data_IF_565687791802
#
_entry.id   IF_565687791802
#
_cell.length_a   1.000
_cell.length_b   1.000
_cell.length_c   1.000
_cell.angle_alpha   90.00
_cell.angle_beta   90.00
_cell.angle_gamma   90.00
#
_symmetry.space_group_name_H-M   'P 1'
#
loop_
_entity.id
_entity.type
_entity.pdbx_description
1 polymer ?
#
# COMPACT_ATOMS: atom_id res chain seq x y z
N UNK A 1 32.58 28.67 27.22
CA UNK A 1 32.06 28.92 26.53
C UNK A 1 32.59 28.75 24.90
N UNK A 2 32.14 26.93 24.50
CA UNK A 2 32.76 26.66 23.58
C UNK A 2 31.89 26.88 21.93
N UNK A 3 32.13 28.22 21.73
CA UNK A 3 31.22 28.66 20.43
C UNK A 3 31.83 27.94 19.21
N UNK A 4 32.87 27.08 18.96
CA UNK A 4 33.30 26.99 17.89
C UNK A 4 33.00 25.45 17.67
N UNK A 5 32.57 24.62 18.77
CA UNK A 5 31.75 23.48 18.55
C UNK A 5 30.32 23.59 17.83
N UNK A 6 29.56 24.64 18.17
CA UNK A 6 28.33 25.03 17.11
C UNK A 6 28.17 25.19 15.86
N UNK A 7 29.18 25.65 15.38
CA UNK A 7 30.17 25.82 14.10
C UNK A 7 29.96 25.37 13.25
N UNK A 8 30.81 24.15 13.71
CA UNK A 8 31.02 22.66 13.16
C UNK A 8 30.04 21.32 13.03
N UNK A 9 28.43 21.39 13.60
CA UNK A 9 27.08 21.07 13.20
C UNK A 9 26.62 21.72 12.56
N UNK A 10 26.72 22.83 12.27
CA UNK A 10 25.48 23.68 11.22
C UNK A 10 26.54 23.22 10.18
N UNK A 11 27.33 23.44 9.55
CA UNK A 11 28.46 23.11 8.28
C UNK A 11 28.22 21.68 8.05
N UNK A 12 27.24 20.58 8.79
CA UNK A 12 27.38 19.16 8.64
C UNK A 12 25.56 19.19 8.24
N UNK A 13 24.97 19.89 8.51
CA UNK A 13 23.49 19.60 8.37
C UNK A 13 23.25 20.95 6.49
N UNK A 14 24.53 21.33 6.36
CA UNK A 14 24.15 22.16 4.89
C UNK A 14 25.30 21.39 4.20
N UNK A 15 25.69 20.07 4.06
CA UNK A 15 26.78 19.04 3.41
C UNK A 15 25.44 19.38 2.10
N UNK A 16 25.64 19.66 0.85
CA UNK A 16 24.85 19.16 0.07
C UNK A 16 24.79 17.53 -0.03
N UNK A 17 23.90 16.73 0.09
CA UNK A 17 23.76 15.75 -0.05
C UNK A 17 24.03 15.79 -1.64
N UNK A 18 24.71 14.69 -1.84
CA UNK A 18 25.13 14.55 -3.62
C UNK A 18 24.22 13.72 -3.50
N UNK A 19 22.80 14.42 -4.22
CA UNK A 19 21.64 13.88 -4.93
C UNK A 19 22.80 13.86 -6.23
N UNK A 20 23.51 12.52 -6.72
CA UNK A 20 23.64 12.13 -7.86
C UNK A 20 22.16 12.78 -8.79
N UNK A 21 22.75 13.07 -9.92
CA UNK A 21 21.27 13.43 -10.94
C UNK A 21 20.39 11.93 -10.86
N UNK A 22 19.21 12.15 -10.30
CA UNK A 22 17.93 11.16 -11.59
C UNK A 22 18.55 9.97 -12.43
N UNK A 23 19.25 9.08 -12.57
CA UNK A 23 19.92 8.52 -13.21
C UNK A 23 18.89 7.62 -13.93
N UNK A 24 17.94 8.10 -14.76
CA UNK A 24 16.45 7.60 -15.80
C UNK A 24 17.09 5.97 -16.02
N UNK A 25 15.92 5.38 -15.63
CA UNK A 25 16.03 3.96 -15.94
C UNK A 25 16.26 3.38 -17.36
N UNK A 26 17.00 2.81 -18.07
CA UNK A 26 17.09 2.39 -19.28
C UNK A 26 17.08 0.83 -19.63
N UNK A 27 17.17 0.38 -21.29
CA UNK A 27 17.16 -0.84 -21.50
C UNK A 27 17.86 -1.90 -20.34
N UNK A 28 19.06 -1.47 -20.39
CA UNK A 28 19.72 -2.62 -19.52
C UNK A 28 19.80 -3.03 -17.67
N UNK A 29 18.71 -1.54 -17.40
CA UNK A 29 17.99 -1.87 -16.06
C UNK A 29 16.98 -2.87 -16.01
N UNK A 30 16.47 -3.55 -16.60
CA UNK A 30 15.55 -5.02 -16.91
C UNK A 30 16.33 -5.64 -15.96
N UNK A 31 17.43 -6.27 -16.16
CA UNK A 31 17.78 -7.49 -14.79
C UNK A 31 17.65 -6.97 -13.46
N UNK A 32 17.24 -5.82 -12.88
CA UNK A 32 17.35 -5.31 -11.90
C UNK A 32 15.96 -5.36 -11.27
N UNK A 33 15.08 -5.28 -12.42
CA UNK A 33 13.62 -5.00 -12.21
C UNK A 33 12.92 -6.76 -12.57
N UNK A 34 13.96 -7.40 -12.91
CA UNK A 34 12.80 -9.26 -13.74
C UNK A 34 12.61 -9.33 -12.24
N UNK A 35 13.49 -9.60 -11.14
CA UNK A 35 13.53 -10.61 -10.00
C UNK A 35 12.10 -9.88 -9.32
N UNK A 36 11.91 -8.48 -9.19
CA UNK A 36 10.38 -8.31 -8.18
C UNK A 36 9.79 -8.14 -9.01
N UNK A 37 9.56 -7.87 -10.76
CA UNK A 37 8.72 -8.13 -11.54
C UNK A 37 8.22 -9.59 -11.18
N UNK A 38 9.14 -10.57 -11.73
CA UNK A 38 8.47 -11.88 -11.20
C UNK A 38 7.55 -12.37 -10.00
N UNK A 39 8.36 -11.67 -8.38
CA UNK A 39 7.72 -11.67 -7.49
C UNK A 39 6.41 -11.37 -7.10
N UNK A 40 6.17 -9.50 -8.06
CA UNK A 40 4.72 -9.55 -8.55
C UNK A 40 4.16 -10.34 -9.41
N UNK A 41 4.21 -10.92 -10.28
CA UNK A 41 3.57 -11.81 -11.47
C UNK A 41 3.05 -12.96 -10.50
N UNK A 42 4.01 -13.25 -9.39
CA UNK A 42 3.52 -14.40 -8.80
C UNK A 42 2.48 -14.05 -7.46
N UNK A 43 2.53 -13.17 -6.98
CA UNK A 43 1.97 -12.73 -6.09
C UNK A 43 0.26 -12.44 -6.56
N UNK A 44 -0.13 -12.20 -8.00
CA UNK A 44 -0.91 -12.14 -8.57
C UNK A 44 -1.60 -13.78 -9.00
N UNK A 45 -1.14 -14.60 -8.36
CA UNK A 45 -1.31 -15.87 -8.44
C UNK A 45 -0.37 -16.61 -10.11
N UNK A 46 -0.15 -15.74 -10.72
CA UNK A 46 0.90 -16.42 -11.68
C UNK A 46 2.07 -17.64 -11.03
N UNK A 47 1.63 -19.43 -11.19
CA UNK A 47 1.60 -19.76 -10.91
C UNK A 47 2.47 -21.58 -11.83
N UNK A 48 2.33 -21.61 -12.81
CA UNK A 48 2.90 -22.07 -13.94
C UNK A 48 4.19 -21.15 -14.66
N UNK A 49 5.49 -21.87 -14.71
CA UNK A 49 6.81 -21.01 -14.92
C UNK A 49 6.40 -20.84 -16.30
N UNK A 50 5.81 -21.81 -17.15
CA UNK A 50 5.41 -21.06 -18.62
C UNK A 50 4.36 -20.03 -18.91
N UNK A 51 3.69 -19.93 -18.20
CA UNK A 51 3.06 -18.21 -18.02
C UNK A 51 3.94 -17.48 -17.73
N UNK A 52 4.80 -17.80 -16.33
CA UNK A 52 5.47 -16.64 -16.03
C UNK A 52 6.54 -16.04 -16.72
N UNK A 53 7.21 -17.32 -17.60
CA UNK A 53 7.74 -16.82 -18.68
C UNK A 53 7.74 -16.14 -19.89
N UNK A 54 6.32 -16.42 -20.64
CA UNK A 54 5.67 -15.32 -21.74
C UNK A 54 4.94 -14.06 -21.00
N UNK A 55 4.56 -14.12 -19.94
CA UNK A 55 4.17 -12.45 -19.40
C UNK A 55 5.68 -12.02 -19.20
N UNK A 56 6.69 -12.45 -18.16
CA UNK A 56 7.89 -11.64 -18.22
C UNK A 56 8.61 -11.17 -19.49
N UNK A 57 8.36 -11.86 -20.60
CA UNK A 57 8.52 -11.53 -22.11
C UNK A 57 7.95 -10.49 -22.37
N UNK A 58 6.60 -10.49 -22.25
CA UNK A 58 5.49 -9.15 -23.22
C UNK A 58 6.22 -8.09 -21.89
N UNK A 59 6.13 -8.01 -20.58
CA UNK A 59 6.63 -7.22 -19.81
C UNK A 59 7.64 -6.43 -20.34
N UNK A 60 8.69 -7.25 -20.23
CA UNK A 60 9.81 -7.10 -20.78
C UNK A 60 10.62 -6.18 -22.07
N UNK A 61 9.04 -6.42 -22.95
CA UNK A 61 9.52 -5.49 -24.21
C UNK A 61 8.61 -4.55 -24.04
N UNK A 62 7.53 -4.22 -23.35
CA UNK A 62 6.95 -3.04 -23.08
C UNK A 62 7.66 -2.42 -22.08
N UNK A 63 8.34 -2.87 -20.82
CA UNK A 63 9.73 -1.94 -20.42
C UNK A 63 10.60 -1.23 -21.25
N UNK A 64 10.79 -2.31 -21.98
CA UNK A 64 12.64 -1.76 -22.72
C UNK A 64 11.49 -0.35 -23.70
N UNK A 65 10.63 -0.36 -24.46
CA UNK A 65 9.62 0.77 -25.12
C UNK A 65 9.56 1.98 -24.53
N UNK A 66 8.75 1.46 -22.76
CA UNK A 66 8.75 2.60 -22.28
C UNK A 66 9.91 3.26 -21.62
N UNK A 67 11.02 3.29 -21.13
CA UNK A 67 12.27 3.74 -21.22
C UNK A 67 13.00 4.30 -22.57
N UNK A 68 12.60 3.89 -23.45
CA UNK A 68 13.38 4.20 -24.42
C UNK A 68 12.50 6.02 -25.33
N UNK A 69 11.12 5.86 -24.77
CA UNK A 69 10.61 6.40 -25.32
C UNK A 69 10.32 7.91 -24.06
N UNK A 70 10.45 7.46 -22.99
CA UNK A 70 10.23 8.36 -21.54
C UNK A 70 10.87 8.29 -20.46
N UNK A 71 11.64 9.36 -20.10
CA UNK A 71 12.47 9.28 -18.60
C UNK A 71 11.17 8.91 -17.67
N UNK A 72 12.07 7.77 -17.08
CA UNK A 72 10.97 6.93 -16.09
C UNK A 72 12.55 7.13 -15.20
N UNK A 73 11.98 7.43 -13.28
CA UNK A 73 12.96 7.40 -12.75
C UNK A 73 13.22 5.91 -11.94
N UNK A 74 12.24 4.93 -11.86
CA UNK A 74 12.87 3.70 -11.57
C UNK A 74 12.53 2.56 -12.40
N UNK A 75 13.25 1.38 -12.65
CA UNK A 75 12.69 0.44 -13.34
C UNK A 75 12.17 -0.74 -12.72
N UNK A 76 12.55 -0.70 -11.35
CA UNK A 76 11.76 -1.92 -10.66
C UNK A 76 9.88 -0.91 -11.16
N UNK A 77 9.57 0.01 -10.44
CA UNK A 77 8.51 0.46 -10.57
C UNK A 77 7.70 0.81 -11.95
N UNK A 78 8.53 0.53 -12.98
CA UNK A 78 8.08 0.60 -13.99
C UNK A 78 7.86 -0.64 -14.56
N UNK A 79 8.80 -1.73 -14.28
CA UNK A 79 8.68 -3.28 -14.95
C UNK A 79 7.25 -3.75 -13.89
N UNK A 80 6.71 -2.95 -12.75
CA UNK A 80 5.75 -3.37 -12.04
C UNK A 80 4.18 -3.27 -13.07
N UNK A 81 4.74 -1.35 -12.95
CA UNK A 81 3.83 -0.67 -13.90
C UNK A 81 3.05 -1.09 -15.21
N UNK A 82 3.68 -1.75 -15.97
CA UNK A 82 3.89 -2.41 -17.15
C UNK A 82 2.89 -3.36 -17.14
N UNK A 83 3.53 -4.53 -15.67
CA UNK A 83 2.84 -5.75 -15.19
C UNK A 83 1.33 -5.70 -15.17
N UNK A 84 1.54 -4.27 -14.70
CA UNK A 84 -0.21 -4.30 -13.97
C UNK A 84 -0.76 -3.69 -15.13
N UNK A 85 -0.15 -2.45 -16.18
CA UNK A 85 -1.05 -1.72 -17.14
C UNK A 85 -1.37 -3.63 -18.09
N UNK A 86 -0.78 -4.55 -18.78
CA UNK A 86 -0.50 -5.55 -19.41
C UNK A 86 -1.60 -6.39 -18.98
N UNK A 87 -2.23 -6.35 -17.57
CA UNK A 87 -3.69 -6.83 -17.01
C UNK A 87 -4.92 -5.86 -17.40
N UNK A 88 -4.92 -4.99 -17.10
CA UNK A 88 -5.66 -4.07 -17.09
C UNK A 88 -6.39 -3.52 -18.47
N UNK A 89 -5.06 -3.96 -19.44
CA UNK A 89 -5.29 -3.95 -21.04
C UNK A 89 -6.15 -5.38 -21.05
N UNK A 90 -5.65 -6.12 -20.90
CA UNK A 90 -6.14 -7.63 -21.45
C UNK A 90 -7.58 -7.95 -20.85
N UNK A 91 -7.71 -7.12 -19.62
CA UNK A 91 -9.22 -7.26 -18.76
C UNK A 91 -10.38 -6.53 -19.86
N UNK A 92 -9.49 -5.01 -20.52
CA UNK A 92 -10.35 -4.00 -21.19
C UNK A 92 -10.50 -5.00 -22.46
N UNK A 93 -9.65 -5.98 -23.28
CA UNK A 93 -9.91 -6.67 -24.06
C UNK A 93 -11.18 -7.77 -24.27
N UNK A 94 -10.97 -8.36 -22.88
CA UNK A 94 -12.00 -9.65 -22.04
C UNK A 94 -13.36 -8.82 -22.34
N UNK A 95 -13.53 -7.97 -21.78
CA UNK A 95 -14.51 -7.30 -21.57
C UNK A 95 -15.56 -6.21 -22.38
N UNK A 96 -14.30 -5.87 -23.17
CA UNK A 96 -14.97 -5.17 -24.44
C UNK A 96 -15.34 -3.95 -24.29
N UNK A 97 -15.14 -2.93 -25.11
CA UNK A 97 -15.31 -1.84 -24.89
C UNK A 97 -16.65 -1.12 -24.48
N UNK A 98 -17.84 -1.87 -24.79
CA UNK A 98 -18.86 -1.20 -23.59
C UNK A 98 -19.12 -1.51 -22.40
N UNK A 99 -18.05 -1.90 -21.88
CA UNK A 99 -17.85 -1.73 -20.37
C UNK A 99 -18.06 -0.90 -19.29
N UNK A 100 -18.83 -0.20 -18.68
CA UNK A 100 -18.10 0.86 -17.45
C UNK A 100 -17.32 0.93 -17.09
N UNK A 101 -15.89 1.83 -16.94
CA UNK A 101 -15.18 2.21 -16.07
C UNK A 101 -14.85 1.35 -14.88
N UNK A 102 -16.09 1.51 -13.76
CA UNK A 102 -15.62 0.82 -12.80
C UNK A 102 -15.78 -0.69 -12.54
N UNK A 103 -16.65 -1.43 -13.51
CA UNK A 103 -16.34 -2.79 -13.79
C UNK A 103 -15.24 -3.38 -13.73
N UNK A 104 -14.00 -2.52 -14.22
CA UNK A 104 -12.63 -3.49 -14.48
C UNK A 104 -11.74 -2.86 -13.17
N UNK A 105 -12.13 -2.53 -12.30
CA UNK A 105 -12.14 -3.04 -11.00
C UNK A 105 -12.62 -3.96 -10.47
N UNK A 106 -13.92 -4.34 -10.47
CA UNK A 106 -14.29 -5.34 -10.23
C UNK A 106 -14.05 -6.54 -11.05
N UNK A 107 -13.92 -6.81 -12.33
CA UNK A 107 -13.00 -7.81 -12.98
C UNK A 107 -11.68 -8.27 -12.34
N UNK A 108 -11.53 -7.32 -11.83
CA UNK A 108 -9.67 -7.48 -11.61
C UNK A 108 -9.77 -7.78 -9.96
N UNK A 109 -10.90 -7.79 -9.26
CA UNK A 109 -11.12 -8.28 -7.72
C UNK A 109 -11.55 -10.09 -8.23
N UNK A 110 -12.63 -9.95 -9.43
CA UNK A 110 -12.88 -11.38 -9.30
C UNK A 110 -11.79 -12.59 -10.43
N UNK A 111 -11.00 -11.80 -10.57
CA UNK A 111 -9.72 -12.75 -11.20
C UNK A 111 -8.81 -13.15 -10.34
N UNK A 112 -8.26 -11.92 -8.85
CA UNK A 112 -7.43 -11.88 -8.18
C UNK A 112 -8.10 -12.70 -6.90
N UNK A 113 -9.54 -12.52 -6.80
CA UNK A 113 -10.16 -13.45 -5.43
C UNK A 113 -10.30 -14.79 -6.70
N UNK A 114 -10.02 -15.15 -7.62
CA UNK A 114 -9.78 -16.78 -8.10
C UNK A 114 -10.99 -17.30 -8.37
N UNK A 115 -12.18 -16.50 -8.36
CA UNK A 115 -13.49 -16.70 -9.01
C UNK A 115 -13.62 -17.41 -10.29
N UNK A 116 -12.32 -16.82 -11.28
CA UNK A 116 -12.35 -17.41 -12.87
C UNK A 116 -11.25 -18.37 -13.01
N UNK A 117 -11.15 -19.90 -12.32
CA UNK A 117 -9.99 -20.64 -12.99
C UNK A 117 -9.35 -20.89 -14.36
N UNK A 118 -8.31 -20.89 -14.79
CA UNK A 118 -7.49 -21.04 -15.71
C UNK A 118 -7.05 -19.56 -16.11
N UNK A 119 -7.27 -18.15 -15.35
CA UNK A 119 -7.34 -17.08 -16.40
C UNK A 119 -5.99 -16.76 -16.51
N UNK A 120 -5.08 -17.07 -15.62
CA UNK A 120 -3.35 -16.73 -15.77
C UNK A 120 -3.50 -17.48 -17.57
N UNK A 121 -3.69 -18.45 -17.79
CA UNK A 121 -3.46 -19.43 -18.97
C UNK A 121 -3.74 -18.53 -20.32
N UNK A 122 -4.72 -18.38 -20.26
CA UNK A 122 -5.42 -17.07 -21.28
C UNK A 122 -4.71 -15.85 -21.17
N UNK A 123 -4.08 -15.27 -20.21
CA UNK A 123 -3.79 -13.58 -19.87
C UNK A 123 -2.50 -13.77 -20.45
N UNK A 124 -1.41 -14.85 -20.36
CA UNK A 124 -0.16 -15.58 -20.94
C UNK A 124 -0.58 -15.76 -22.61
N UNK A 125 -1.37 -15.92 -23.37
CA UNK A 125 -1.51 -16.26 -24.36
C UNK A 125 -1.69 -17.53 -24.74
N UNK A 126 -1.47 -18.56 -23.49
CA UNK A 126 -0.59 -19.93 -23.25
C UNK A 126 -2.07 -20.81 -24.08
N UNK A 127 -3.16 -20.49 -23.46
CA UNK A 127 -4.34 -21.25 -23.61
C UNK A 127 -5.37 -20.48 -24.63
N UNK A 128 -5.48 -20.49 -25.54
CA UNK A 128 -6.61 -20.33 -26.48
C UNK A 128 -7.97 -20.30 -26.13
N UNK A 129 -8.66 -19.18 -26.54
CA UNK A 129 -10.14 -18.86 -25.90
C UNK A 129 -10.96 -20.14 -26.66
N UNK A 130 -10.44 -21.43 -27.08
CA UNK A 130 -11.41 -22.10 -27.53
C UNK A 130 -12.48 -22.58 -27.34
N UNK A 131 -13.38 -21.57 -26.91
CA UNK A 131 -14.70 -21.90 -26.53
C UNK A 131 -15.44 -23.21 -27.43
N UNK A 132 -15.34 -24.44 -27.81
CA UNK A 132 -15.75 -25.32 -28.45
C UNK A 132 -15.71 -27.01 -28.41
N UNK A 133 -14.92 -27.33 -27.27
CA UNK A 133 -14.50 -28.86 -27.09
C UNK A 133 -14.92 -29.43 -25.71
N UNK A 134 -15.24 -28.76 -24.67
CA UNK A 134 -15.37 -28.58 -23.40
C UNK A 134 -16.39 -28.22 -22.68
N UNK A 135 -17.47 -27.84 -23.16
CA UNK A 135 -18.43 -27.15 -22.99
C UNK A 135 -18.47 -25.76 -21.72
N UNK A 136 -17.12 -25.54 -21.42
CA UNK A 136 -17.11 -24.79 -20.61
C UNK A 136 -17.12 -22.87 -21.02
N UNK A 137 -17.67 -22.33 -20.64
CA UNK A 137 -18.39 -20.86 -20.58
C UNK A 137 -16.80 -20.18 -21.05
N UNK A 138 -16.74 -19.12 -21.71
CA UNK A 138 -15.61 -18.53 -22.64
C UNK A 138 -15.44 -17.57 -21.53
N UNK A 139 -14.28 -17.08 -21.21
CA UNK A 139 -13.50 -16.19 -19.79
C UNK A 139 -14.22 -15.21 -19.91
N UNK A 140 -14.68 -14.41 -20.38
CA UNK A 140 -15.46 -13.15 -20.82
C UNK A 140 -16.55 -13.20 -19.88
N UNK A 141 -17.57 -14.64 -20.33
CA UNK A 141 -18.97 -15.06 -19.26
C UNK A 141 -18.10 -14.79 -18.16
N UNK A 142 -17.48 -15.86 -17.82
CA UNK A 142 -17.37 -16.26 -16.73
C UNK A 142 -16.81 -14.74 -15.49
N UNK A 143 -16.21 -14.15 -16.28
CA UNK A 143 -15.77 -13.00 -15.46
C UNK A 143 -16.75 -12.35 -15.28
N UNK A 144 -17.86 -11.84 -16.34
CA UNK A 144 -19.58 -11.23 -16.23
C UNK A 144 -19.89 -12.11 -15.04
N UNK A 145 -20.22 -13.60 -15.30
CA UNK A 145 -21.06 -13.92 -14.13
C UNK A 145 -20.47 -13.58 -12.88
N UNK A 146 -19.77 -13.67 -12.41
CA UNK A 146 -18.84 -13.40 -11.33
C UNK A 146 -18.77 -11.80 -10.90
N UNK A 147 -18.76 -11.74 -11.46
CA UNK A 147 -18.68 -9.79 -11.20
C UNK A 147 -20.52 -9.42 -10.76
N UNK A 148 -21.28 -10.57 -10.99
CA UNK A 148 -22.32 -10.10 -10.49
C UNK A 148 -23.01 -11.18 -9.68
N UNK A 149 -21.95 -11.94 -8.79
CA UNK A 149 -22.27 -12.87 -7.70
C UNK A 149 -22.72 -11.90 -6.40
N UNK A 150 -23.68 -12.69 -5.62
CA UNK A 150 -24.23 -11.64 -5.19
C UNK A 150 -23.18 -11.42 -3.86
N UNK A 151 -23.62 -10.35 -3.51
CA UNK A 151 -22.08 -9.78 -2.32
C UNK A 151 -22.46 -10.81 -1.23
N UNK A 152 -21.74 -11.18 -0.01
CA UNK A 152 -21.94 -12.60 0.53
C UNK A 152 -22.31 -11.18 1.97
N UNK A 153 -23.44 -11.55 3.13
CA UNK A 153 -24.30 -10.66 4.10
C UNK A 153 -23.37 -10.13 4.55
N UNK A 154 -23.37 -8.98 4.97
CA UNK A 154 -22.32 -8.49 5.73
C UNK A 154 -21.83 -9.41 6.86
N UNK A 155 -20.55 -9.79 7.18
CA UNK A 155 -20.08 -10.53 8.34
C UNK A 155 -19.84 -9.10 9.15
N UNK A 156 -20.56 -8.51 10.16
CA UNK A 156 -20.07 -7.27 10.96
C UNK A 156 -19.46 -7.90 12.06
N UNK A 157 -17.97 -8.02 11.85
CA UNK A 157 -17.19 -8.46 13.12
C UNK A 157 -17.44 -7.40 14.28
N UNK A 158 -18.08 -8.58 15.32
CA UNK A 158 -18.19 -8.34 16.73
C UNK A 158 -17.02 -8.14 16.96
N UNK A 159 -16.01 -6.43 16.83
CA UNK A 159 -15.01 -6.13 17.66
C UNK A 159 -15.45 -5.69 18.92
N UNK A 160 -15.66 -5.63 20.06
CA UNK A 160 -15.31 -5.16 21.29
C UNK A 160 -14.63 -4.13 20.86
N UNK A 161 -15.43 -2.86 21.27
CA UNK A 161 -15.30 -1.38 20.69
C UNK A 161 -14.04 -0.92 22.36
N UNK A 162 -12.93 -1.38 21.45
CA UNK A 162 -11.76 -0.56 22.24
C UNK A 162 -11.71 0.48 22.15
N UNK A 163 -12.46 1.41 23.27
CA UNK A 163 -11.98 2.38 23.48
C UNK A 163 -10.69 3.13 23.41
N UNK A 164 -10.48 3.53 21.89
CA UNK A 164 -8.85 4.35 22.20
C UNK A 164 -9.01 5.26 23.47
N UNK A 165 -8.39 5.51 24.61
CA UNK A 165 -7.96 6.15 25.74
C UNK A 165 -6.47 7.06 25.35
N UNK A 166 -6.81 8.05 24.09
CA UNK A 166 -5.62 8.29 23.76
C UNK A 166 -4.36 8.93 25.40
N UNK A 167 -3.64 8.35 25.38
CA UNK A 167 -2.58 9.17 26.32
C UNK A 167 -2.73 10.49 26.95
N UNK A 168 -3.18 11.51 25.70
CA UNK A 168 -3.31 12.96 25.85
C UNK A 168 -4.50 13.31 26.72
N UNK A 169 -5.86 12.34 26.73
CA UNK A 169 -7.03 12.84 27.16
C UNK A 169 -7.30 12.38 28.97
N UNK A 170 -6.29 11.52 29.74
CA UNK A 170 -6.06 11.25 30.84
C UNK A 170 -5.33 12.25 31.32
N UNK A 171 -4.60 13.46 30.63
CA UNK A 171 -3.54 14.21 31.50
C UNK A 171 -4.50 15.49 31.17
N UNK A 172 -4.90 15.75 29.96
CA UNK A 172 -6.24 16.87 30.12
C UNK A 172 -7.20 16.79 31.14
N UNK A 173 -8.10 15.42 31.43
CA UNK A 173 -8.96 15.86 32.58
C UNK A 173 -8.31 15.65 33.70
N UNK A 174 -7.32 15.77 34.26
CA UNK A 174 -6.40 15.89 35.37
C UNK A 174 -5.94 17.23 35.20
N UNK A 175 -5.31 17.85 34.20
CA UNK A 175 -5.14 19.58 34.05
C UNK A 175 -6.53 20.06 34.49
N UNK A 176 -7.53 19.52 33.44
CA UNK A 176 -8.81 20.36 33.66
C UNK A 176 -9.18 20.13 35.29
N UNK A 177 -9.28 19.12 35.71
CA UNK A 177 -9.53 19.01 37.49
C UNK A 177 -8.73 20.04 38.11
N UNK A 178 -7.65 19.91 37.98
CA UNK A 178 -6.83 20.84 38.96
C UNK A 178 -7.07 22.73 38.30
N UNK A 179 -7.28 22.84 37.35
CA UNK A 179 -7.44 23.94 37.22
C UNK A 179 -8.88 24.42 37.64
N UNK A 180 -10.14 23.44 37.70
CA UNK A 180 -11.06 23.51 38.24
C UNK A 180 -11.35 23.31 39.58
N UNK A 181 -10.28 23.30 40.53
CA UNK A 181 -10.08 23.08 41.79
C UNK A 181 -9.14 24.63 42.29
N UNK A 182 -8.88 24.92 41.46
CA UNK A 182 -8.42 26.61 41.76
C UNK A 182 -9.51 27.50 41.37
N UNK A 183 -10.34 27.88 43.08
CA UNK A 183 -10.38 28.79 43.02
C UNK A 183 -10.05 30.03 42.43
N UNK A 184 -10.63 31.16 41.64
CA UNK A 184 -9.59 32.50 41.48
C UNK A 184 -10.05 33.46 42.48
N UNK A 185 -8.81 33.81 43.62
CA UNK A 185 -9.47 34.39 44.85
C UNK A 185 -8.28 34.16 45.95
N UNK A 186 -7.33 33.79 46.16
CA UNK A 186 -6.27 34.12 47.11
C UNK A 186 -4.65 34.50 46.77
N UNK A 187 -4.44 36.01 47.28
CA UNK A 187 -3.21 36.14 46.82
C UNK A 187 -2.02 35.43 47.62
N UNK A 188 -0.57 35.40 47.08
CA UNK A 188 0.53 34.20 47.42
C UNK A 188 0.60 35.15 48.58
N UNK A 189 0.84 34.38 49.88
CA UNK A 189 1.49 34.53 51.41
C UNK A 189 0.77 33.23 52.51
N UNK A 190 0.80 32.36 52.76
CA UNK A 190 0.81 31.90 54.06
C UNK A 190 1.31 30.36 53.58
N UNK A 191 2.64 30.24 53.84
CA UNK A 191 3.35 29.35 54.37
C UNK A 191 2.74 28.70 55.98
N UNK A 192 1.75 28.17 56.03
CA UNK A 192 2.20 27.51 57.52
C UNK A 192 2.91 26.59 57.95
N UNK A 193 3.82 26.84 58.70
CA UNK A 193 4.59 26.37 58.93
C UNK A 193 4.52 24.88 60.02
N UNK A 194 5.50 23.99 60.00
CA UNK A 194 5.73 22.87 60.35
C UNK A 194 5.48 22.98 62.42
N UNK A 195 4.72 21.99 62.55
CA UNK A 195 4.89 20.83 63.37
C UNK A 195 5.60 20.85 64.58
N UNK A 196 5.57 20.52 65.73
CA UNK A 196 6.17 19.99 67.02
C UNK A 196 4.61 19.48 67.72
N UNK A 197 4.91 17.98 68.47
CA UNK A 197 3.90 17.11 69.42
C UNK A 197 5.39 17.35 70.08
N UNK A 198 5.01 17.75 71.24
CA UNK A 198 5.26 17.67 72.65
C UNK A 198 3.82 17.17 73.59
N UNK A 199 3.77 16.05 73.53
CA UNK A 199 4.93 15.13 74.77
C UNK A 199 4.15 14.96 76.52
N UNK A 200 4.06 13.95 76.69
CA UNK A 200 4.23 12.93 77.85
C UNK A 200 2.97 13.91 78.82
N UNK A 201 2.35 12.78 79.98
CA UNK A 201 2.31 11.29 80.56
C UNK A 201 1.43 11.37 81.60
N UNK A 202 0.67 9.53 81.15
CA UNK A 202 0.04 9.34 82.92
C UNK A 202 -1.02 9.57 83.04
#
# INVERSE_FOLDING_TARGET
MDSAVSARFADLLHAPLHGGEPVAASPADWEQAAPRVARYLRALGVRDPRDLDLLMTAIRVRFEHQVETSLVPDAVETGIEEASKLLDEWLATELGPDVPGPMRGVARAVVLGGAVPGWVGVWSGRTLQTGDQSGDRPISERIRASSLAPVPDPAPLAMATQRIDPCCYRLFRRLARRLRGMRPGSPPGSLHRRRASLGQTI
#
